data_IF_633632736996
#
_entry.id   IF_633632736996
#
_cell.length_a   1.000
_cell.length_b   1.000
_cell.length_c   1.000
_cell.angle_alpha   90.00
_cell.angle_beta   90.00
_cell.angle_gamma   90.00
#
_symmetry.space_group_name_H-M   'P 1'
#
loop_
_entity.id
_entity.type
_entity.pdbx_description
1 polymer ?
#
# COMPACT_ATOMS: atom_id res chain seq x y z
N UNK A 1 26.56 -14.65 12.03
CA UNK A 1 25.38 -14.23 11.64
C UNK A 1 24.77 -12.95 11.66
N UNK A 2 24.97 -12.18 10.97
CA UNK A 2 24.00 -10.96 11.64
C UNK A 2 21.92 -11.16 11.49
N UNK A 3 22.13 -10.91 12.63
CA UNK A 3 20.31 -11.57 12.85
C UNK A 3 19.57 -9.97 12.32
N UNK A 4 18.96 -10.07 10.97
CA UNK A 4 18.48 -8.98 10.43
C UNK A 4 16.83 -9.28 11.06
N UNK A 5 17.10 -7.77 11.57
CA UNK A 5 15.55 -7.53 12.42
C UNK A 5 14.74 -6.80 11.07
N UNK A 6 12.95 -6.80 11.81
CA UNK A 6 12.36 -6.24 11.12
C UNK A 6 12.15 -4.50 11.84
N UNK A 7 12.13 -3.68 10.87
CA UNK A 7 11.94 -2.33 11.27
C UNK A 7 10.88 -2.12 11.71
N UNK A 8 10.44 -1.13 13.04
CA UNK A 8 8.77 -0.80 13.45
C UNK A 8 8.59 0.33 12.61
N UNK A 9 8.50 0.64 11.42
CA UNK A 9 7.98 1.38 10.33
C UNK A 9 8.09 0.84 9.36
N UNK A 10 6.15 1.40 9.16
CA UNK A 10 5.41 0.91 7.87
C UNK A 10 4.44 1.53 7.06
N UNK A 11 4.24 1.67 5.76
CA UNK A 11 3.77 2.01 5.12
C UNK A 11 2.58 1.32 4.89
N UNK A 12 0.82 2.67 5.04
CA UNK A 12 -0.22 1.96 4.21
C UNK A 12 -0.78 2.99 2.99
N UNK A 13 -1.07 2.11 1.68
CA UNK A 13 -1.24 2.49 0.62
C UNK A 13 -2.83 2.51 0.07
N UNK A 14 -3.63 3.35 0.32
CA UNK A 14 -4.91 3.71 -0.17
C UNK A 14 -4.61 3.49 -1.61
N UNK A 15 -4.78 2.76 -2.25
CA UNK A 15 -5.29 3.05 -4.18
C UNK A 15 -6.22 3.04 -4.17
N UNK A 16 -7.10 4.35 -4.70
CA UNK A 16 -7.79 4.89 -5.11
C UNK A 16 -7.87 5.45 -6.50
N UNK A 17 -8.93 5.60 -6.90
CA UNK A 17 -9.70 5.96 -8.47
C UNK A 17 -10.25 7.07 -8.39
N UNK A 18 -10.23 8.01 -9.42
CA UNK A 18 -11.19 9.22 -9.16
C UNK A 18 -12.86 9.89 -8.48
N UNK A 19 -12.84 7.68 -8.74
CA UNK A 19 -14.47 8.15 -7.98
C UNK A 19 -14.63 7.32 -6.60
N UNK A 20 -13.83 7.46 -5.99
CA UNK A 20 -13.21 6.86 -4.71
C UNK A 20 -13.91 5.51 -4.33
N UNK A 21 -13.80 4.81 -5.47
CA UNK A 21 -13.43 3.45 -5.65
C UNK A 21 -12.32 2.59 -4.77
N UNK A 22 -12.03 1.98 -4.14
CA UNK A 22 -10.88 1.44 -3.25
C UNK A 22 -10.15 0.16 -3.42
N UNK A 23 -9.05 -0.29 -3.99
CA UNK A 23 -8.95 -1.40 -3.84
C UNK A 23 -7.97 -2.32 -2.45
N UNK A 24 -8.80 -3.00 -2.42
CA UNK A 24 -8.40 -4.18 -1.32
C UNK A 24 -8.05 -5.24 -1.54
N UNK A 25 -7.20 -5.84 -1.23
CA UNK A 25 -6.15 -7.26 -0.95
C UNK A 25 -6.97 -8.40 -0.27
N UNK A 26 -6.59 -9.39 -0.80
CA UNK A 26 -7.28 -10.93 0.13
C UNK A 26 -6.19 -11.45 0.49
N UNK A 27 -5.79 -11.16 2.26
CA UNK A 27 -4.45 -12.16 2.53
C UNK A 27 -4.37 -13.68 2.33
N UNK A 28 -3.28 -14.26 1.91
CA UNK A 28 -3.20 -15.10 1.63
C UNK A 28 -3.13 -16.32 2.69
N UNK A 29 -2.13 -15.71 3.95
CA UNK A 29 -1.89 -16.42 5.19
C UNK A 29 -3.46 -16.37 5.98
N UNK A 30 -4.23 -15.86 5.71
CA UNK A 30 -5.84 -15.21 6.46
C UNK A 30 -6.57 -15.12 5.39
N UNK A 31 -7.24 -16.05 4.63
CA UNK A 31 -8.41 -15.93 3.45
C UNK A 31 -9.65 -15.47 4.94
N UNK A 32 -10.43 -14.44 3.68
CA UNK A 32 -11.37 -13.57 4.04
C UNK A 32 -11.39 -12.50 4.64
N UNK A 33 -9.46 -12.04 4.81
CA UNK A 33 -9.14 -10.65 5.86
C UNK A 33 -8.24 -10.16 4.29
N UNK A 34 -9.80 -8.68 4.03
CA UNK A 34 -9.06 -7.70 2.86
C UNK A 34 -8.19 -6.26 3.89
N UNK A 35 -7.39 -5.95 2.69
CA UNK A 35 -6.01 -4.57 3.31
C UNK A 35 -6.18 -4.07 2.51
N UNK A 36 -5.70 -2.84 2.43
CA UNK A 36 -4.95 -1.96 1.40
C UNK A 36 -3.48 -2.28 0.96
N UNK A 37 -2.37 -1.77 0.40
CA UNK A 37 -1.36 -2.40 0.56
C UNK A 37 -0.43 -1.73 2.01
N UNK A 38 -0.04 -3.08 2.34
CA UNK A 38 1.47 -2.89 3.74
C UNK A 38 2.75 -3.23 3.16
N UNK A 39 3.62 -2.24 4.44
CA UNK A 39 4.88 -3.52 4.01
C UNK A 39 5.62 -2.43 5.03
N UNK A 40 6.62 -2.93 5.45
CA UNK A 40 7.92 -1.79 6.23
C UNK A 40 9.01 -1.48 5.59
N UNK A 41 9.91 -1.01 5.69
CA UNK A 41 10.72 -0.45 5.44
C UNK A 41 11.93 -1.61 5.71
N UNK A 42 12.87 -2.08 4.50
CA UNK A 42 13.73 -3.00 3.99
C UNK A 42 15.01 -2.64 4.99
N UNK A 43 15.32 -1.14 4.90
CA UNK A 43 16.42 -0.76 6.33
C UNK A 43 16.07 0.62 6.56
N UNK A 44 16.80 1.13 7.54
CA UNK A 44 16.41 2.34 8.28
C UNK A 44 16.49 3.39 8.28
N UNK A 45 17.23 3.64 6.78
CA UNK A 45 17.27 5.19 5.84
C UNK A 45 16.71 4.86 4.31
N UNK A 46 15.69 3.82 4.46
CA UNK A 46 14.77 4.46 4.01
C UNK A 46 13.78 5.21 3.59
N UNK A 47 13.63 6.13 2.64
CA UNK A 47 12.41 6.66 2.79
C UNK A 47 11.07 6.51 2.77
N UNK A 48 10.00 6.45 3.64
CA UNK A 48 8.70 6.44 3.36
C UNK A 48 7.83 6.54 1.89
N UNK A 49 8.51 7.16 0.99
CA UNK A 49 7.94 7.20 -0.15
C UNK A 49 8.82 6.19 -1.11
N UNK A 50 10.02 5.84 -0.69
CA UNK A 50 10.46 4.51 -1.15
C UNK A 50 10.42 3.08 -0.78
N UNK A 51 9.25 3.52 0.41
CA UNK A 51 8.66 1.89 0.74
C UNK A 51 7.43 1.86 0.25
N UNK A 52 6.76 3.41 -0.03
CA UNK A 52 5.45 3.00 -0.52
C UNK A 52 5.21 2.24 -2.14
N UNK A 53 6.38 2.95 -2.78
CA UNK A 53 6.47 3.00 -4.34
C UNK A 53 7.01 1.31 -4.15
N UNK A 54 8.25 1.02 -3.52
CA UNK A 54 8.49 -0.29 -3.41
C UNK A 54 7.48 -1.80 -3.31
N UNK A 55 6.72 -1.55 -1.98
CA UNK A 55 5.20 -2.27 -1.58
C UNK A 55 4.07 -2.42 -2.83
N UNK A 56 3.74 -1.14 -3.60
CA UNK A 56 2.76 -1.29 -4.06
C UNK A 56 3.45 -1.99 -5.71
N UNK A 57 4.66 -1.66 -5.83
CA UNK A 57 5.35 -2.34 -6.91
C UNK A 57 4.83 -4.14 -6.94
N UNK A 58 5.56 -4.60 -5.62
CA UNK A 58 5.53 -6.13 -5.42
C UNK A 58 4.10 -6.55 -4.87
N UNK A 59 3.13 -5.86 -4.51
CA UNK A 59 1.36 -6.54 -4.13
C UNK A 59 1.21 -6.12 -5.22
N UNK A 60 0.65 -5.01 -5.95
CA UNK A 60 -0.02 -5.22 -7.47
C UNK A 60 0.33 -4.92 -8.56
N UNK A 61 1.66 -5.19 -9.35
CA UNK A 61 2.47 -4.54 -9.87
C UNK A 61 2.43 -3.14 -10.77
N UNK A 62 1.88 -2.15 -9.66
CA UNK A 62 1.80 -0.94 -10.27
C UNK A 62 3.27 -0.41 -9.81
N UNK A 63 3.64 0.19 -11.11
CA UNK A 63 4.73 1.42 -11.26
C UNK A 63 4.47 2.55 -11.11
N UNK A 64 5.06 3.28 -9.84
CA UNK A 64 5.03 4.75 -9.57
C UNK A 64 6.32 5.52 -9.80
N UNK A 65 5.99 6.02 -10.51
CA UNK A 65 7.30 6.90 -11.38
C UNK A 65 7.44 8.35 -11.52
N UNK A 66 8.62 8.89 -11.63
CA UNK A 66 8.41 10.35 -12.40
C UNK A 66 8.22 9.92 -13.78
N UNK A 67 7.22 10.54 -14.12
CA UNK A 67 6.84 10.43 -15.81
C UNK A 67 7.69 11.54 -16.67
N UNK A 68 8.33 12.58 -16.09
CA UNK A 68 9.15 13.67 -16.41
C UNK A 68 10.76 13.32 -17.18
N UNK A 69 10.98 11.88 -16.79
CA UNK A 69 11.80 11.33 -17.47
C UNK A 69 11.39 10.46 -18.46
N UNK A 70 12.17 11.04 -20.07
CA UNK A 70 11.69 9.92 -21.27
C UNK A 70 12.05 8.59 -21.43
N UNK A 71 11.31 7.82 -21.14
CA UNK A 71 10.98 6.56 -21.00
C UNK A 71 12.02 6.41 -22.56
N UNK A 72 13.15 5.57 -22.19
CA UNK A 72 13.64 5.04 -23.45
C UNK A 72 12.56 3.71 -23.98
N UNK A 73 11.19 4.36 -25.04
CA UNK A 73 10.45 4.03 -25.64
C UNK A 73 10.77 2.21 -26.56
N UNK A 74 10.49 1.06 -26.09
CA UNK A 74 10.16 0.21 -26.77
C UNK A 74 8.76 -0.23 -27.15
N UNK A 75 9.01 0.29 -28.52
CA UNK A 75 7.01 0.23 -28.87
C UNK A 75 6.69 -0.85 -28.95
N UNK A 76 5.93 -1.87 -27.48
CA UNK A 76 5.31 -2.72 -27.95
C UNK A 76 3.21 -2.06 -27.87
N UNK A 77 2.81 -1.82 -28.70
CA UNK A 77 1.69 -1.46 -29.14
C UNK A 77 0.45 -2.94 -28.27
N UNK A 78 -0.11 -2.19 -27.29
CA UNK A 78 -1.44 -3.03 -27.01
C UNK A 78 -1.33 -3.43 -25.43
N UNK A 79 -0.69 -3.20 -24.51
CA UNK A 79 -1.01 -3.23 -23.19
C UNK A 79 -1.37 -2.29 -22.25
N UNK A 80 -1.97 -1.76 -21.53
CA UNK A 80 -2.29 -0.90 -20.68
C UNK A 80 -1.43 -0.75 -19.82
N UNK A 81 -1.06 0.64 -19.23
CA UNK A 81 0.18 0.70 -18.84
C UNK A 81 -0.07 0.44 -17.43
N UNK A 82 0.78 -0.24 -16.28
CA UNK A 82 0.67 -0.17 -15.70
C UNK A 82 1.57 0.83 -14.51
N UNK A 83 1.93 1.56 -15.40
CA UNK A 83 2.43 2.96 -14.60
C UNK A 83 1.48 4.22 -14.12
N UNK A 84 1.82 4.79 -13.19
CA UNK A 84 1.45 6.07 -12.61
C UNK A 84 2.12 7.15 -12.51
N UNK A 85 1.76 8.50 -12.23
CA UNK A 85 2.77 9.69 -11.81
C UNK A 85 3.20 9.66 -10.80
N UNK A 86 4.40 9.75 -10.07
CA UNK A 86 4.38 10.05 -8.78
C UNK A 86 3.56 11.00 -8.35
N UNK A 87 3.45 12.00 -8.73
CA UNK A 87 2.47 13.14 -8.22
C UNK A 87 0.94 12.52 -7.67
N UNK A 88 0.69 11.59 -8.11
CA UNK A 88 -0.47 10.55 -7.76
C UNK A 88 -0.30 10.07 -6.40
N UNK A 89 0.74 9.25 -6.01
CA UNK A 89 1.13 9.28 -4.66
C UNK A 89 1.36 10.56 -3.61
N UNK A 90 0.19 10.41 -2.46
CA UNK A 90 0.57 11.40 -1.83
C UNK A 90 0.56 10.99 -0.40
N UNK A 91 1.52 11.96 0.93
CA UNK A 91 1.11 11.19 2.20
C UNK A 91 0.44 12.37 2.52
N UNK A 92 -0.24 11.01 3.18
CA UNK A 92 -1.59 11.88 3.80
C UNK A 92 -0.84 12.41 5.36
N UNK A 93 0.11 12.38 5.58
CA UNK A 93 0.65 12.89 6.89
C UNK A 93 -0.11 12.27 8.07
N UNK A 94 -0.78 11.31 8.16
CA UNK A 94 -1.37 10.39 9.09
C UNK A 94 -0.43 8.95 9.40
N UNK A 95 -0.55 8.99 10.59
CA UNK A 95 0.19 8.04 11.27
C UNK A 95 -0.82 7.25 12.41
N UNK A 96 -0.49 5.68 12.41
CA UNK A 96 -0.76 4.86 13.60
C UNK A 96 0.07 3.73 14.95
N UNK A 97 -0.09 4.28 15.35
CA UNK A 97 1.01 3.35 16.53
C UNK A 97 0.08 2.33 16.75
N UNK A 98 0.58 1.18 16.52
CA UNK A 98 -0.17 0.14 17.30
C UNK A 98 1.16 -1.02 18.08
N UNK A 99 0.30 -1.76 18.57
CA UNK A 99 1.08 -2.72 19.45
C UNK A 99 0.85 -3.92 18.40
N UNK A 100 2.24 -4.55 18.32
CA UNK A 100 2.58 -5.37 17.41
C UNK A 100 2.34 -6.63 18.31
N UNK A 101 1.56 -7.48 17.95
CA UNK A 101 1.61 -8.96 18.58
C UNK A 101 2.25 -9.85 18.98
N UNK A 102 2.29 -9.91 20.07
CA UNK A 102 3.11 -10.66 21.01
C UNK A 102 3.95 -11.90 19.97
N UNK A 103 2.86 -12.75 19.41
CA UNK A 103 3.61 -13.73 18.80
C UNK A 103 4.43 -13.46 17.12
N UNK A 104 4.32 -11.93 17.18
CA UNK A 104 5.26 -11.86 15.91
C UNK A 104 6.59 -10.98 16.35
N UNK A 105 6.56 -10.34 17.41
CA UNK A 105 7.41 -9.57 18.20
C UNK A 105 9.10 -10.26 18.09
N UNK A 106 9.11 -11.63 18.19
CA UNK A 106 10.03 -12.00 17.65
C UNK A 106 11.17 -12.06 16.05
N UNK A 107 9.91 -11.37 15.58
CA UNK A 107 10.48 -10.69 13.89
C UNK A 107 11.69 -9.19 14.27
N UNK A 108 11.04 -8.45 15.34
CA UNK A 108 11.89 -7.30 15.36
C UNK A 108 13.00 -7.04 16.84
N UNK A 109 13.94 -6.35 16.50
CA UNK A 109 14.65 -6.40 17.63
C UNK A 109 14.22 -5.98 19.02
N UNK A 110 15.00 -6.93 20.01
CA UNK A 110 14.62 -6.57 21.50
C UNK A 110 14.10 -6.03 22.32
N UNK A 111 12.73 -5.81 22.81
CA UNK A 111 12.42 -4.71 23.28
C UNK A 111 11.57 -3.66 22.69
N UNK A 112 11.26 -3.89 21.16
CA UNK A 112 10.24 -3.28 20.40
C UNK A 112 9.38 -3.94 20.25
N UNK A 113 8.40 -3.35 20.56
CA UNK A 113 6.90 -3.53 20.97
C UNK A 113 5.40 -2.77 19.95
N UNK A 114 5.83 -2.39 19.36
CA UNK A 114 5.17 -0.94 19.14
C UNK A 114 5.78 -0.92 17.23
N UNK A 115 5.14 -0.72 16.84
CA UNK A 115 5.15 -0.41 15.17
C UNK A 115 4.33 1.04 14.70
N UNK A 116 4.97 1.81 14.05
CA UNK A 116 4.33 3.11 13.36
C UNK A 116 3.81 2.63 11.54
N UNK A 117 2.57 3.39 11.72
CA UNK A 117 2.16 2.95 10.15
C UNK A 117 2.01 4.23 9.67
N UNK A 118 2.25 4.67 8.29
CA UNK A 118 2.51 5.67 7.60
C UNK A 118 1.37 5.60 6.63
N UNK A 119 0.68 6.47 6.71
CA UNK A 119 -1.02 6.34 5.52
C UNK A 119 -0.47 7.24 4.64
N UNK A 120 -0.46 6.51 3.23
CA UNK A 120 -0.45 6.95 1.45
C UNK A 120 -1.54 6.75 1.34
N UNK A 121 -2.23 7.95 -0.07
CA UNK A 121 -3.07 7.41 -1.23
C UNK A 121 -2.25 7.15 -2.34
N UNK A 122 -2.77 6.89 -3.25
CA UNK A 122 -2.41 6.58 -4.71
C UNK A 122 -3.67 6.69 -5.60
N UNK A 123 -3.65 7.77 -6.47
CA UNK A 123 -4.85 7.97 -7.20
C UNK A 123 -4.32 6.90 -8.49
N UNK A 124 -5.27 5.87 -8.64
CA UNK A 124 -4.88 5.39 -10.45
C UNK A 124 -6.45 5.45 -11.20
N UNK A 125 -6.47 4.98 -12.74
CA UNK A 125 -6.77 4.91 -13.49
C UNK A 125 -7.88 3.47 -13.35
N UNK A 126 -9.15 3.53 -12.67
CA UNK A 126 -10.35 2.50 -12.47
C UNK A 126 -9.92 0.73 -13.31
N UNK A 127 -9.29 1.21 -14.37
CA UNK A 127 -8.54 -0.16 -15.47
C UNK A 127 -7.32 -0.51 -14.97
N UNK A 128 -6.33 0.09 -14.22
CA UNK A 128 -5.50 -0.29 -14.03
C UNK A 128 -5.12 -1.58 -14.11
N UNK A 129 -4.44 -2.56 -15.09
CA UNK A 129 -3.83 -3.78 -14.63
C UNK A 129 -3.36 -4.00 -12.78
N UNK A 130 -3.72 -4.74 -12.41
CA UNK A 130 -3.95 -5.83 -11.02
C UNK A 130 -2.85 -6.74 -10.78
N UNK A 131 -1.96 -7.06 -10.86
CA UNK A 131 -0.79 -8.17 -10.57
C UNK A 131 -0.29 -8.71 -9.21
N UNK A 132 -1.24 -9.69 -8.57
CA UNK A 132 -0.91 -9.87 -7.41
C UNK A 132 0.14 -10.43 -6.83
N UNK A 133 1.12 -10.49 -5.52
CA UNK A 133 2.07 -11.35 -5.81
C UNK A 133 1.44 -12.55 -5.33
N UNK A 134 1.48 -13.96 -5.69
CA UNK A 134 0.95 -15.29 -6.04
C UNK A 134 1.16 -15.47 -4.82
N UNK A 135 1.90 -15.29 -4.01
CA UNK A 135 2.19 -16.24 -2.39
C UNK A 135 1.49 -14.95 -1.19
N UNK A 136 1.37 -13.95 -1.66
CA UNK A 136 1.18 -13.01 -0.68
C UNK A 136 -0.94 -13.03 -0.42
N UNK A 137 -1.02 -12.58 -1.44
CA UNK A 137 -2.51 -12.15 -1.74
C UNK A 137 -3.14 -13.19 -2.92
N UNK A 138 -4.49 -13.28 -2.66
CA UNK A 138 -5.21 -14.50 -3.36
C UNK A 138 -6.16 -13.81 -4.34
N UNK A 139 -7.01 -12.61 -4.07
CA UNK A 139 -7.65 -11.88 -4.74
C UNK A 139 -7.68 -10.39 -4.75
N UNK A 140 -8.15 -9.39 -5.33
CA UNK A 140 -8.56 -8.10 -5.05
C UNK A 140 -9.67 -7.67 -5.46
N UNK A 141 -10.51 -6.68 -5.11
CA UNK A 141 -11.72 -6.44 -5.65
C UNK A 141 -11.31 -4.75 -5.31
N UNK A 142 -12.21 -3.99 -6.01
CA UNK A 142 -12.68 -2.74 -5.93
C UNK A 142 -14.22 -1.97 -5.41
N UNK A 143 -14.24 -1.65 -4.30
CA UNK A 143 -15.51 -1.48 -3.41
C UNK A 143 -15.38 0.14 -3.55
N UNK A 144 -16.56 1.01 -3.23
CA UNK A 144 -16.76 2.25 -3.30
C UNK A 144 -16.43 2.49 -1.69
N UNK A 145 -15.28 3.73 -1.52
CA UNK A 145 -14.71 3.79 -0.15
C UNK A 145 -15.33 3.58 1.16
N UNK A 146 -17.13 4.21 1.36
CA UNK A 146 -17.52 3.06 2.33
C UNK A 146 -17.60 1.93 2.64
N UNK A 147 -17.82 1.00 1.35
CA UNK A 147 -18.35 -0.15 1.37
C UNK A 147 -16.50 -1.09 1.64
N UNK A 148 -15.44 -0.40 1.61
CA UNK A 148 -14.31 -0.53 1.29
C UNK A 148 -14.01 -0.52 2.71
N UNK A 149 -14.31 0.62 3.98
CA UNK A 149 -14.02 0.75 4.96
C UNK A 149 -14.77 -0.18 6.05
N UNK A 150 -15.99 -0.76 5.46
CA UNK A 150 -17.17 -1.49 6.21
C UNK A 150 -16.07 -2.88 6.47
N UNK A 151 -15.43 -3.13 5.49
CA UNK A 151 -14.88 -4.82 4.76
C UNK A 151 -13.45 -4.07 5.71
N UNK A 152 -12.55 -3.62 6.06
CA UNK A 152 -11.37 -3.52 6.68
C UNK A 152 -11.54 -3.68 8.02
N UNK A 153 -10.62 -4.88 8.54
CA UNK A 153 -10.82 -5.28 9.47
C UNK A 153 -10.06 -4.30 10.70
N UNK A 154 -9.49 -3.28 10.14
CA UNK A 154 -8.73 -2.71 11.22
C UNK A 154 -9.60 -1.27 11.18
N UNK A 155 -10.06 -0.30 12.77
CA UNK A 155 -10.71 0.29 12.59
C UNK A 155 -10.14 1.91 12.25
N UNK A 156 -8.92 1.67 13.01
CA UNK A 156 -8.13 2.91 12.40
C UNK A 156 -7.78 3.00 11.19
N UNK A 157 -7.78 2.30 10.03
CA UNK A 157 -7.25 2.15 8.60
C UNK A 157 -8.91 2.69 7.63
N UNK A 158 -10.05 1.70 8.39
CA UNK A 158 -11.14 2.14 8.21
C UNK A 158 -11.87 3.84 7.93
N UNK A 159 -11.43 4.42 9.21
CA UNK A 159 -11.39 5.91 9.73
C UNK A 159 -10.65 6.38 8.47
N UNK A 160 -9.26 6.40 8.19
CA UNK A 160 -8.50 7.12 7.08
C UNK A 160 -8.92 6.50 5.49
N UNK A 161 -9.86 5.69 5.85
CA UNK A 161 -10.03 5.51 4.08
C UNK A 161 -12.40 5.94 3.69
N UNK A 162 -12.84 6.54 5.06
CA UNK A 162 -13.78 7.57 5.52
C UNK A 162 -13.27 8.58 5.09
N UNK A 163 -12.47 9.18 5.13
CA UNK A 163 -11.71 10.23 4.97
C UNK A 163 -11.09 10.81 3.39
N UNK A 164 -10.87 9.44 2.66
CA UNK A 164 -10.62 9.61 1.12
C UNK A 164 -10.98 11.20 0.60
N UNK A 165 -12.32 11.23 0.61
CA UNK A 165 -12.64 12.35 -0.12
C UNK A 165 -11.70 13.63 -0.04
N UNK A 166 -11.21 14.13 1.53
CA UNK A 166 -10.56 14.73 1.64
C UNK A 166 -8.96 15.31 1.44
N UNK A 167 -8.42 13.93 0.98
CA UNK A 167 -7.30 14.01 0.32
C UNK A 167 -7.54 13.87 -1.02
N UNK A 168 -8.80 13.89 -1.84
CA UNK A 168 -8.68 13.46 -3.38
C UNK A 168 -8.40 14.70 -4.00
N UNK A 169 -7.57 15.04 -4.80
CA UNK A 169 -6.95 16.12 -5.70
C UNK A 169 -8.39 16.08 -6.58
N UNK A 170 -8.91 17.09 -7.10
CA UNK A 170 -9.63 17.66 -8.30
C UNK A 170 -8.94 17.65 -8.99
#
# INVERSE_FOLDING_TARGET
MTVSYKIPESVLVVIHTANLDVLLIERADKPGFWQSVTGSKDVADELLLETAIREVGEETGIVVQNLSTPATSSPHQGALSSSVPLENLQDWQLSNVYDIYPVWRHRYAPGVTQNTEHVFGLLVPRDIPIVLAPREHLNFVWLPHREAADKYFSQSIAEAILQLPRYRKL
#
